data_IF_900087755927
#
_entry.id   IF_900087755927
#
_cell.length_a   1.000
_cell.length_b   1.000
_cell.length_c   1.000
_cell.angle_alpha   90.00
_cell.angle_beta   90.00
_cell.angle_gamma   90.00
#
_symmetry.space_group_name_H-M   'P 1'
#
loop_
_entity.id
_entity.type
_entity.pdbx_description
1 polymer ?
#
# COMPACT_ATOMS: atom_id res chain seq x y z
N UNK A 1 -4.54 -16.54 -1.65
CA UNK A 1 -4.17 -15.06 -1.48
C UNK A 1 -5.16 -13.98 -2.50
N UNK A 2 -6.21 -14.23 -3.19
CA UNK A 2 -6.54 -13.46 -3.98
C UNK A 2 -7.76 -12.86 -3.56
N UNK A 3 -8.92 -13.93 -2.57
CA UNK A 3 -9.81 -13.61 -1.98
C UNK A 3 -9.16 -12.47 -0.65
N UNK A 4 -9.94 -11.32 -1.02
CA UNK A 4 -10.01 -9.80 -0.06
C UNK A 4 -8.64 -9.77 -0.45
N UNK A 5 -8.03 -9.74 -1.12
CA UNK A 5 -6.79 -8.76 -1.61
C UNK A 5 -6.96 -7.62 -2.16
N UNK A 6 -6.39 -6.33 -1.30
CA UNK A 6 -6.39 -5.39 -2.08
C UNK A 6 -5.53 -4.34 -2.15
N UNK A 7 -5.23 -3.39 -3.42
CA UNK A 7 -4.56 -2.46 -4.04
C UNK A 7 -4.60 -1.28 -3.84
N UNK A 8 -3.78 -0.07 -2.91
CA UNK A 8 -4.07 1.01 -2.89
C UNK A 8 -3.25 1.69 -3.47
N UNK A 9 -3.97 2.82 -4.41
CA UNK A 9 -3.07 3.67 -5.27
C UNK A 9 -3.46 5.32 -4.37
N UNK A 10 -1.92 5.94 -4.92
CA UNK A 10 -2.19 7.36 -4.21
C UNK A 10 -1.00 7.57 -3.68
N UNK A 11 -0.59 9.10 -3.33
CA UNK A 11 0.32 9.33 -2.45
C UNK A 11 0.69 8.60 -1.08
N UNK A 12 1.64 7.77 -0.92
CA UNK A 12 1.81 7.02 -0.05
C UNK A 12 3.17 8.00 0.75
N UNK A 13 2.94 7.76 2.50
CA UNK A 13 4.23 8.31 3.05
C UNK A 13 4.45 6.86 3.76
N UNK A 14 5.88 6.65 4.06
CA UNK A 14 6.42 5.59 4.05
C UNK A 14 7.26 5.97 5.32
N UNK A 15 7.43 6.96 6.05
CA UNK A 15 8.71 6.71 7.49
C UNK A 15 10.00 6.32 6.80
N UNK A 16 10.38 6.11 5.58
CA UNK A 16 11.28 5.64 5.31
C UNK A 16 12.25 6.73 5.05
N UNK A 17 13.46 6.57 5.38
CA UNK A 17 14.44 8.15 5.41
C UNK A 17 15.04 8.35 4.48
N UNK A 18 15.10 7.09 3.62
CA UNK A 18 15.84 6.81 2.31
C UNK A 18 14.61 7.21 1.23
N UNK A 19 13.24 6.90 1.32
CA UNK A 19 12.16 6.83 0.83
C UNK A 19 10.81 7.75 1.30
N UNK A 20 10.98 8.83 1.74
CA UNK A 20 9.64 9.32 2.75
C UNK A 20 8.51 9.22 2.08
N UNK A 21 8.36 9.35 0.99
CA UNK A 21 6.81 9.67 0.31
C UNK A 21 6.93 8.78 -1.06
N UNK A 22 6.11 8.34 -1.78
CA UNK A 22 6.01 7.93 -3.14
C UNK A 22 4.33 8.84 -3.78
N UNK A 23 5.21 9.60 -4.35
CA UNK A 23 3.56 10.56 -4.78
C UNK A 23 2.62 9.78 -6.01
N UNK A 24 3.40 8.77 -6.71
CA UNK A 24 2.34 7.95 -7.37
C UNK A 24 2.50 6.38 -7.11
N UNK A 25 2.14 5.93 -5.72
CA UNK A 25 2.35 4.85 -4.94
C UNK A 25 1.63 3.55 -5.21
N UNK A 26 1.58 2.44 -5.16
CA UNK A 26 0.78 1.37 -5.30
C UNK A 26 1.19 0.61 -3.80
N UNK A 27 0.31 0.10 -2.96
CA UNK A 27 0.31 -0.78 -2.01
C UNK A 27 -0.33 -1.82 -2.08
N UNK A 28 0.33 -2.80 -2.06
CA UNK A 28 -0.24 -3.99 -1.92
C UNK A 28 -0.44 -5.11 -0.37
N UNK A 29 -1.98 -5.11 -0.20
CA UNK A 29 -2.26 -5.86 0.58
C UNK A 29 -2.62 -7.24 0.50
N UNK A 30 -2.64 -8.43 0.76
CA UNK A 30 -2.83 -9.68 0.64
C UNK A 30 -4.15 -9.94 1.70
N UNK A 31 -4.77 -11.20 0.96
CA UNK A 31 -5.86 -11.34 1.87
C UNK A 31 -5.93 -11.93 3.22
N UNK A 32 -4.67 -11.94 3.36
CA UNK A 32 -3.86 -12.06 4.75
C UNK A 32 -3.93 -10.90 5.80
N UNK A 33 -3.88 -10.28 5.32
CA UNK A 33 -4.23 -8.66 5.35
C UNK A 33 -2.39 -8.31 5.62
N UNK A 34 -1.69 -8.97 5.25
CA UNK A 34 -0.36 -7.99 5.04
C UNK A 34 0.26 -7.36 3.97
N UNK A 35 1.30 -6.22 4.29
CA UNK A 35 1.59 -5.85 3.37
C UNK A 35 2.75 -6.64 2.26
N UNK A 36 2.18 -6.96 0.97
CA UNK A 36 3.16 -7.53 0.36
C UNK A 36 4.50 -6.82 -0.64
N UNK A 37 3.75 -5.29 -0.88
CA UNK A 37 4.54 -4.40 -1.74
C UNK A 37 4.60 -2.72 -1.59
N UNK A 38 5.22 -2.06 -1.61
CA UNK A 38 4.92 -0.81 -1.50
C UNK A 38 6.00 -0.35 -2.39
N UNK A 39 5.56 0.42 -3.39
CA UNK A 39 5.85 0.92 -4.49
C UNK A 39 5.77 1.63 -5.32
N UNK A 40 6.47 2.35 -6.64
CA UNK A 40 5.79 3.51 -7.47
C UNK A 40 4.73 2.42 -8.57
N UNK A 41 3.47 3.08 -8.48
CA UNK A 41 2.65 2.50 -9.70
C UNK A 41 2.66 1.88 -10.61
N UNK A 42 4.25 2.55 -11.52
CA UNK A 42 4.98 2.41 -12.73
C UNK A 42 5.76 1.03 -12.86
N UNK A 43 5.83 0.50 -11.58
CA UNK A 43 6.39 -0.61 -11.14
C UNK A 43 5.45 -2.16 -11.47
N UNK A 44 6.39 -3.49 -11.90
CA UNK A 44 5.29 -4.21 -11.69
C UNK A 44 5.04 -4.70 -10.90
N UNK A 45 3.75 -5.26 -11.03
CA UNK A 45 2.67 -5.74 -9.68
C UNK A 45 3.64 -6.78 -9.17
N UNK A 46 3.51 -7.27 -7.86
CA UNK A 46 3.73 -8.48 -7.39
C UNK A 46 2.61 -9.57 -7.81
N UNK A 47 3.36 -11.00 -8.43
CA UNK A 47 2.43 -11.72 -9.22
C UNK A 47 0.84 -12.01 -8.13
N UNK A 48 -0.09 -12.35 -8.46
CA UNK A 48 -1.08 -12.91 -7.52
C UNK A 48 -2.55 -11.66 -7.18
N UNK A 49 -2.43 -10.74 -7.77
CA UNK A 49 -2.54 -9.22 -7.85
C UNK A 49 -3.64 -8.77 -8.73
N UNK A 50 -3.50 -9.37 -9.78
CA UNK A 50 -4.24 -9.43 -10.92
C UNK A 50 -5.87 -8.90 -10.70
N UNK A 51 -6.61 -10.08 -9.37
CA UNK A 51 -8.05 -9.90 -9.33
C UNK A 51 -8.25 -8.97 -8.22
N UNK A 52 -7.00 -8.84 -7.51
CA UNK A 52 -7.09 -7.93 -6.04
C UNK A 52 -8.34 -6.72 -6.34
N UNK A 53 -9.21 -6.16 -5.42
CA UNK A 53 -9.50 -5.17 -5.25
C UNK A 53 -8.76 -3.87 -5.99
N UNK A 54 -8.93 -2.70 -6.25
CA UNK A 54 -8.09 -1.67 -6.82
C UNK A 54 -9.08 -0.34 -6.46
N UNK A 55 -8.38 0.59 -5.48
CA UNK A 55 -8.94 1.62 -4.41
C UNK A 55 -7.46 2.44 -4.97
N UNK A 56 -8.80 4.16 -5.46
CA UNK A 56 -7.54 5.45 -5.49
C UNK A 56 -7.78 6.29 -4.33
N UNK A 57 -6.87 6.66 -3.60
CA UNK A 57 -7.25 7.54 -2.84
C UNK A 57 -7.09 8.75 -3.41
N UNK A 58 -8.09 10.23 -2.77
CA UNK A 58 -7.53 11.52 -3.39
C UNK A 58 -7.11 12.22 -2.29
N UNK A 59 -6.50 11.11 -1.56
CA UNK A 59 -5.30 11.89 0.12
C UNK A 59 -4.30 11.22 0.22
N UNK A 60 -3.30 11.40 1.10
CA UNK A 60 -2.57 10.61 1.33
C UNK A 60 -2.78 9.33 2.42
N UNK A 61 -1.89 8.53 2.22
CA UNK A 61 -2.00 7.07 3.03
C UNK A 61 -0.52 7.06 3.68
N UNK A 62 -0.97 6.96 5.30
CA UNK A 62 -0.10 7.17 6.06
C UNK A 62 -0.10 5.72 6.90
N UNK A 63 1.19 5.31 7.33
CA UNK A 63 1.18 4.32 8.40
C UNK A 63 0.24 4.94 9.34
N UNK A 64 -0.43 3.65 10.28
CA UNK A 64 -1.31 3.30 11.45
C UNK A 64 -0.44 4.37 12.24
N UNK A 65 -1.66 4.95 13.23
CA UNK A 65 -0.98 5.91 14.38
C UNK A 65 -1.07 4.98 15.53
N UNK A 66 0.03 4.82 16.54
CA UNK A 66 0.45 3.67 17.22
C UNK A 66 0.27 4.95 19.11
N UNK A 67 -0.86 4.61 19.35
CA UNK A 67 -1.28 5.44 20.54
C UNK A 67 -0.65 3.94 21.72
N UNK A 68 0.15 4.97 22.40
CA UNK A 68 0.79 3.92 23.97
C UNK A 68 -0.31 4.20 25.02
N UNK A 69 -1.14 3.41 25.40
CA UNK A 69 -1.86 4.06 26.92
C UNK A 69 -1.07 3.53 27.69
N UNK A 70 -0.65 4.05 28.90
CA UNK A 70 0.17 3.58 30.00
C UNK A 70 -1.06 2.65 30.95
#
# INVERSE_FOLDING_TARGET
>A
MAEHALVIYGRLVTFDEEQPVIEDGALYIGGDGRIAAVQTRTEPAPAGFEAAGKLRTKGCVYPGLIFASR
#
